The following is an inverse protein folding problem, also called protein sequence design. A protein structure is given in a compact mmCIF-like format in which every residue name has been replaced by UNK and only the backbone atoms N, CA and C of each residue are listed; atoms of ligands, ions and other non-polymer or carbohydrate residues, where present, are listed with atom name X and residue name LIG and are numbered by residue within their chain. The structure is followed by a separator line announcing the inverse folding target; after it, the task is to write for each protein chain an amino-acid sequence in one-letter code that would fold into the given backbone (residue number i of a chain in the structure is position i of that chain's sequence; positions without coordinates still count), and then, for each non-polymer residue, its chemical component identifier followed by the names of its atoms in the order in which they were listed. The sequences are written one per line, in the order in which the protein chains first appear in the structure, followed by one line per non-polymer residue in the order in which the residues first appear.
data_IF_169226363581
#
_entry.id   IF_169226363581
#
_cell.length_a   1.000
_cell.length_b   1.000
_cell.length_c   1.000
_cell.angle_alpha   90.00
_cell.angle_beta   90.00
_cell.angle_gamma   90.00
#
_symmetry.space_group_name_H-M   'P 1'
#
loop_
_entity.id
_entity.type
_entity.pdbx_description
1 polymer ?
#
# COMPACT_ATOMS: atom_id res chain seq x y z
N UNK A 1 -2.89 7.29 33.17
CA UNK A 1 -3.22 6.88 31.52
C UNK A 1 -3.63 7.93 30.51
N UNK A 2 -3.64 9.06 30.38
CA UNK A 2 -3.97 10.37 29.67
C UNK A 2 -2.94 10.87 28.56
N UNK A 3 -1.88 11.24 29.11
CA UNK A 3 -0.90 11.67 28.11
C UNK A 3 -0.05 10.85 27.28
N UNK A 4 -0.19 9.62 27.70
CA UNK A 4 0.44 8.67 26.11
C UNK A 4 -0.42 8.40 25.23
N UNK A 5 -1.86 8.58 25.31
CA UNK A 5 -2.95 8.41 24.19
C UNK A 5 -2.82 9.88 23.42
N UNK A 6 -2.74 11.21 24.44
CA UNK A 6 -2.49 12.10 23.26
C UNK A 6 -1.52 12.08 22.73
N UNK A 7 0.15 11.69 22.91
CA UNK A 7 1.52 11.68 22.11
C UNK A 7 0.85 10.57 21.50
N UNK A 8 0.50 9.97 21.20
CA UNK A 8 0.52 8.85 20.38
C UNK A 8 -0.61 9.33 18.86
N UNK A 9 -1.63 10.01 19.46
CA UNK A 9 -2.42 10.42 18.36
C UNK A 9 -1.84 11.42 17.55
N UNK A 10 -0.73 12.80 18.13
CA UNK A 10 -0.11 13.42 17.73
C UNK A 10 1.10 12.82 16.30
N UNK A 11 1.61 11.52 17.17
CA UNK A 11 2.82 11.08 16.24
C UNK A 11 1.72 10.90 15.04
N UNK A 12 1.13 9.23 15.31
CA UNK A 12 -0.48 9.12 14.19
C UNK A 12 -0.16 9.84 13.42
N UNK A 13 -0.73 11.32 13.71
CA UNK A 13 -1.35 12.40 12.76
C UNK A 13 0.18 13.26 12.22
N UNK A 14 1.27 13.70 12.66
CA UNK A 14 1.98 13.80 11.95
C UNK A 14 3.17 12.53 11.03
N UNK A 15 3.12 11.64 11.61
CA UNK A 15 3.74 10.23 10.67
C UNK A 15 2.31 10.16 9.42
N UNK A 16 1.12 10.33 9.44
CA UNK A 16 0.32 9.93 8.54
C UNK A 16 0.37 11.22 7.66
N UNK A 17 0.25 12.64 7.81
CA UNK A 17 0.22 13.84 7.11
C UNK A 17 1.83 13.81 6.38
N UNK A 18 2.96 13.53 6.88
CA UNK A 18 4.52 13.15 6.36
C UNK A 18 4.14 12.12 5.36
N UNK A 19 3.59 10.95 5.38
CA UNK A 19 3.52 10.00 4.11
C UNK A 19 2.43 10.38 3.31
N UNK A 20 1.80 11.51 4.00
CA UNK A 20 1.03 11.56 2.59
C UNK A 20 1.87 12.59 1.74
N UNK A 21 2.35 13.46 2.12
CA UNK A 21 3.42 14.49 1.11
C UNK A 21 4.36 14.12 0.87
N UNK A 22 4.93 12.77 1.15
CA UNK A 22 6.13 11.94 0.74
C UNK A 22 5.63 10.95 -0.35
N UNK A 23 3.89 11.45 -0.88
CA UNK A 23 3.60 10.29 -1.99
C UNK A 23 3.08 9.08 -1.98
N UNK A 24 3.42 8.61 -0.44
CA UNK A 24 3.22 7.11 -0.43
C UNK A 24 2.02 6.94 -0.20
N UNK A 25 1.14 7.76 -0.08
CA UNK A 25 -0.24 7.43 -0.43
C UNK A 25 -0.74 7.62 -1.70
N UNK A 26 -1.50 6.63 -2.15
CA UNK A 26 -2.24 7.11 -3.21
C UNK A 26 -3.39 7.19 -3.15
N UNK A 27 -4.36 8.13 -3.55
CA UNK A 27 -5.67 8.21 -2.99
C UNK A 27 -5.92 7.66 -1.59
N UNK A 28 -7.14 6.58 -1.28
CA UNK A 28 -6.98 5.74 -0.41
C UNK A 28 -6.51 4.17 0.34
N UNK A 29 -5.44 4.18 -0.56
CA UNK A 29 -4.16 2.97 -0.36
C UNK A 29 -2.98 3.79 -0.04
N UNK A 30 -1.82 3.28 0.55
CA UNK A 30 -0.94 2.91 0.90
C UNK A 30 -0.26 2.17 0.53
N UNK A 31 0.70 2.85 -1.05
CA UNK A 31 1.01 2.86 -1.93
C UNK A 31 2.57 1.71 -1.79
N UNK A 32 3.30 2.32 -1.11
CA UNK A 32 4.20 1.53 -0.54
C UNK A 32 4.20 0.54 0.66
N UNK A 33 3.36 -0.11 0.74
CA UNK A 33 2.75 -1.24 1.93
C UNK A 33 4.23 -2.12 1.93
N UNK A 34 4.73 -2.21 2.80
CA UNK A 34 5.62 -3.91 2.50
C UNK A 34 5.22 -4.84 3.52
N UNK A 35 4.10 -6.06 2.73
CA UNK A 35 4.03 -6.66 3.48
C UNK A 35 4.58 -7.72 3.66
N UNK A 36 4.73 -7.86 5.16
CA UNK A 36 5.19 -8.99 6.11
C UNK A 36 5.04 -10.03 6.29
N UNK A 37 3.50 -10.38 5.76
CA UNK A 37 2.92 -11.21 6.47
C UNK A 37 2.13 -11.83 5.70
N UNK A 38 1.59 -13.19 5.05
CA UNK A 38 0.48 -13.65 4.51
C UNK A 38 -0.68 -12.79 4.47
N UNK A 39 -1.58 -12.61 5.46
CA UNK A 39 -2.12 -11.50 5.22
C UNK A 39 -2.25 -9.99 4.63
N UNK A 40 -1.14 -9.29 4.84
CA UNK A 40 -0.40 -8.50 3.98
C UNK A 40 -0.76 -8.99 2.69
N UNK A 41 -0.28 -9.26 2.41
CA UNK A 41 0.62 -10.08 0.67
C UNK A 41 -0.97 -10.38 0.14
N UNK A 42 -2.13 -10.90 0.85
CA UNK A 42 -3.51 -11.66 0.36
C UNK A 42 -3.96 -10.09 0.56
N UNK A 43 -3.86 -9.01 1.16
CA UNK A 43 -5.13 -7.54 0.76
C UNK A 43 -3.71 -7.19 -0.13
N UNK A 44 -2.92 -7.18 -0.23
CA UNK A 44 -2.04 -6.11 -1.20
C UNK A 44 -2.84 -6.65 -2.81
N UNK A 45 -2.80 -8.12 -3.37
CA UNK A 45 -3.00 -8.77 -4.49
C UNK A 45 -5.01 -8.28 -4.81
N UNK A 46 -5.21 -8.05 -3.65
CA UNK A 46 -7.11 -8.02 -3.68
C UNK A 46 -7.22 -6.06 -3.83
N UNK A 47 -5.97 -5.77 -3.78
CA UNK A 47 -6.16 -4.22 -3.83
C UNK A 47 -5.45 -4.02 -5.49
N UNK A 48 -4.76 -4.44 -5.46
CA UNK A 48 -3.79 -4.67 -7.25
C UNK A 48 -5.08 -4.93 -7.81
N UNK A 49 -6.07 -5.97 -7.90
CA UNK A 49 -7.10 -6.72 -8.51
C UNK A 49 -8.31 -5.90 -8.92
N UNK A 50 -8.82 -5.56 -7.94
CA UNK A 50 -9.89 -4.06 -7.45
C UNK A 50 -9.83 -3.16 -7.99
N UNK A 51 -8.09 -2.63 -8.31
CA UNK A 51 -7.59 -1.09 -8.95
C UNK A 51 -7.72 -1.51 -10.11
N UNK A 52 -6.60 -2.28 -10.40
CA UNK A 52 -6.71 -2.64 -12.25
C UNK A 52 -7.66 -3.90 -13.21
N UNK A 53 -8.43 -4.68 -12.35
CA UNK A 53 -9.16 -5.52 -12.92
C UNK A 53 -8.61 -6.13 -13.34
N UNK A 54 -7.43 -7.00 -12.99
CA UNK A 54 -6.97 -8.39 -13.47
C UNK A 54 -7.27 -9.28 -12.41
N UNK A 55 -6.64 -10.64 -12.89
CA UNK A 55 -6.87 -11.23 -12.10
C UNK A 55 -5.88 -11.87 -10.93
N UNK A 56 -6.51 -11.91 -9.95
CA UNK A 56 -5.92 -12.68 -8.84
C UNK A 56 -4.11 -13.21 -8.91
N UNK A 57 -4.25 -14.48 -9.81
CA UNK A 57 -2.94 -14.61 -10.37
C UNK A 57 -1.75 -13.61 -10.79
N UNK A 58 -2.22 -12.91 -11.80
CA UNK A 58 -1.42 -11.77 -12.74
C UNK A 58 -1.29 -10.70 -11.58
N UNK A 59 -2.28 -10.44 -10.90
CA UNK A 59 -1.81 -9.54 -9.32
C UNK A 59 -0.73 -9.85 -8.66
N UNK A 60 -0.84 -10.99 -8.43
CA UNK A 60 -0.07 -11.63 -7.33
C UNK A 60 1.41 -11.72 -8.26
N UNK A 61 1.72 -12.50 -9.24
CA UNK A 61 3.10 -12.29 -10.24
C UNK A 61 3.81 -10.77 -10.60
N UNK A 62 3.01 -9.86 -10.05
CA UNK A 62 3.16 -8.50 -10.69
C UNK A 62 3.95 -8.08 -8.99
N UNK A 63 2.73 -8.72 -8.25
CA UNK A 63 3.75 -8.06 -6.59
C UNK A 63 4.78 -8.51 -6.21
N UNK A 64 5.03 -9.76 -6.74
CA UNK A 64 6.29 -10.07 -6.30
C UNK A 64 7.62 -9.97 -7.11
N UNK A 65 7.21 -9.72 -8.56
CA UNK A 65 7.97 -8.75 -9.30
C UNK A 65 8.59 -7.41 -8.76
N UNK A 66 7.63 -6.38 -8.27
CA UNK A 66 7.35 -5.29 -7.50
C UNK A 66 8.07 -5.15 -6.12
N UNK A 67 9.02 -6.49 -5.87
CA UNK A 67 9.37 -6.61 -4.85
C UNK A 67 8.14 -6.36 -3.58
N UNK A 68 6.98 -6.83 -3.86
CA UNK A 68 5.52 -6.51 -2.99
C UNK A 68 6.02 -4.86 -2.55
N UNK A 69 5.66 -4.18 -3.52
CA UNK A 69 5.20 -2.65 -3.41
C UNK A 69 3.91 -2.61 -4.55
N UNK A 70 3.01 -2.46 -3.40
CA UNK A 70 1.57 -1.82 -4.31
C UNK A 70 1.69 -1.02 -5.21
N UNK A 71 2.38 0.21 -5.01
CA UNK A 71 2.62 1.29 -6.22
C UNK A 71 3.06 0.50 -7.42
N UNK A 72 4.22 0.14 -7.70
CA UNK A 72 5.24 -0.23 -8.77
C UNK A 72 4.41 -1.37 -9.28
N UNK A 73 3.57 -2.50 -8.46
CA UNK A 73 2.98 -3.11 -9.01
C UNK A 73 1.80 -2.85 -10.34
N UNK A 74 0.93 -1.53 -9.52
CA UNK A 74 0.06 -1.00 -10.16
C UNK A 74 0.41 -0.15 -11.46
N UNK A 75 1.47 0.49 -11.12
CA UNK A 75 2.04 1.44 -12.37
C UNK A 75 3.16 0.42 -13.38
N UNK A 76 2.96 -0.35 -13.31
CA UNK A 76 3.59 -1.73 -14.13
C UNK A 76 2.29 -2.12 -15.21
N UNK A 77 0.82 -2.20 -14.40
CA UNK A 77 0.28 -3.03 -15.12
C UNK A 77 -0.89 -1.97 -15.76
N UNK A 78 -0.55 -0.46 -15.73
CA UNK A 78 -0.96 0.64 -15.70
C UNK A 78 0.09 1.64 -16.96
N UNK A 79 1.26 1.47 -16.62
CA UNK A 79 2.29 1.82 -17.59
C UNK A 79 2.46 1.18 -18.38
N UNK A 80 1.63 0.27 -18.87
CA UNK A 80 2.29 -0.29 -19.93
C UNK A 80 1.74 0.14 -21.11
N UNK A 81 1.52 1.25 -21.64
CA UNK A 81 1.28 2.55 -22.55
C UNK A 81 2.59 3.52 -23.14
#
# INVERSE_FOLDING_TARGET
MKAGTAQKMILNMLSTAAMIRFGRVRGNYMAYMIPSNKKLVDRAIRIISAKTGVSYETASAELEKANNVIADAIDNIEGGH
#
